data_IF_569009899466
#
_entry.id   IF_569009899466
#
_cell.length_a   1.000
_cell.length_b   1.000
_cell.length_c   1.000
_cell.angle_alpha   90.00
_cell.angle_beta   90.00
_cell.angle_gamma   90.00
#
_symmetry.space_group_name_H-M   'P 1'
#
loop_
_entity.id
_entity.type
_entity.pdbx_description
1 polymer ?
#
# COMPACT_ATOMS: atom_id res chain seq x y z
N UNK A 1 -41.43 26.42 -27.04
CA UNK A 1 -40.68 25.42 -27.45
C UNK A 1 -42.06 24.23 -28.10
N UNK A 2 -40.81 23.39 -29.04
CA UNK A 2 -42.36 22.56 -29.57
C UNK A 2 -42.36 21.35 -29.07
N UNK A 3 -44.10 20.44 -28.85
CA UNK A 3 -43.77 19.12 -28.20
C UNK A 3 -42.49 18.31 -28.89
N UNK A 4 -42.32 17.93 -30.12
CA UNK A 4 -40.61 17.28 -30.67
C UNK A 4 -39.88 17.57 -29.86
N UNK A 5 -39.55 18.26 -29.13
CA UNK A 5 -38.39 18.95 -29.05
C UNK A 5 -38.57 18.31 -27.27
N UNK A 6 -39.41 18.66 -26.59
CA UNK A 6 -39.61 17.67 -25.33
C UNK A 6 -39.43 16.59 -25.40
N UNK A 7 -40.20 15.51 -26.22
CA UNK A 7 -40.39 14.45 -26.84
C UNK A 7 -38.75 13.87 -26.74
N UNK A 8 -38.06 14.67 -27.35
CA UNK A 8 -36.39 14.51 -27.74
C UNK A 8 -35.74 14.36 -26.74
N UNK A 9 -35.78 15.40 -25.41
CA UNK A 9 -35.39 15.43 -24.30
C UNK A 9 -35.94 14.72 -22.79
N UNK A 10 -37.06 14.07 -23.41
CA UNK A 10 -37.30 12.85 -22.04
C UNK A 10 -36.80 11.47 -22.92
N UNK A 11 -36.54 11.05 -23.77
CA UNK A 11 -36.34 10.52 -24.33
C UNK A 11 -34.77 9.92 -24.21
N UNK A 12 -34.24 11.28 -24.35
CA UNK A 12 -32.42 11.39 -24.09
C UNK A 12 -32.25 11.05 -22.93
N UNK A 13 -33.11 11.44 -21.78
CA UNK A 13 -32.62 11.56 -20.53
C UNK A 13 -32.81 10.29 -19.93
N UNK A 14 -34.25 9.08 -21.27
CA UNK A 14 -34.25 7.95 -20.07
C UNK A 14 -32.75 7.31 -20.67
N UNK A 15 -31.96 7.33 -21.58
CA UNK A 15 -31.06 6.92 -22.18
C UNK A 15 -29.55 6.81 -21.87
N UNK A 16 -29.62 8.61 -20.51
CA UNK A 16 -28.52 8.36 -19.93
C UNK A 16 -28.99 8.16 -18.70
N UNK A 17 -29.95 7.90 -18.39
CA UNK A 17 -30.44 6.97 -16.53
C UNK A 17 -30.24 5.18 -16.95
N UNK A 18 -30.49 4.53 -18.07
CA UNK A 18 -30.28 3.35 -18.45
C UNK A 18 -28.81 3.33 -18.70
N UNK A 19 -27.58 4.36 -19.36
CA UNK A 19 -26.94 3.88 -19.14
C UNK A 19 -25.60 4.09 -18.29
N UNK A 20 -26.39 4.95 -17.07
CA UNK A 20 -26.10 5.05 -15.57
C UNK A 20 -26.42 3.83 -14.87
N UNK A 21 -27.43 3.66 -15.20
CA UNK A 21 -27.36 1.92 -14.52
C UNK A 21 -26.65 0.78 -15.42
N UNK A 22 -26.56 0.61 -16.55
CA UNK A 22 -25.39 0.19 -17.21
C UNK A 22 -24.00 -0.10 -16.70
N UNK A 23 -23.53 1.10 -16.43
CA UNK A 23 -22.26 1.73 -16.02
C UNK A 23 -21.93 1.42 -14.61
N UNK A 24 -23.19 1.78 -13.58
CA UNK A 24 -22.89 0.90 -12.36
C UNK A 24 -23.20 -0.48 -12.21
N UNK A 25 -23.71 -1.29 -12.96
CA UNK A 25 -23.89 -2.53 -13.39
C UNK A 25 -22.38 -3.20 -13.77
N UNK A 26 -22.18 -2.81 -14.41
CA UNK A 26 -20.63 -2.58 -14.84
C UNK A 26 -19.34 -2.96 -13.98
N UNK A 27 -19.23 -1.78 -13.56
CA UNK A 27 -18.40 -1.66 -12.32
C UNK A 27 -18.46 -2.53 -11.24
N UNK A 28 -19.60 -3.12 -10.70
CA UNK A 28 -20.13 -4.19 -9.61
C UNK A 28 -19.86 -5.23 -10.09
N UNK A 29 -19.82 -5.34 -11.48
CA UNK A 29 -19.36 -6.91 -12.21
C UNK A 29 -18.33 -7.55 -11.78
N UNK A 30 -18.44 -9.13 -11.48
CA UNK A 30 -16.83 -9.99 -11.43
C UNK A 30 -16.18 -9.70 -12.50
N UNK A 31 -16.22 -9.30 -13.99
CA UNK A 31 -15.60 -8.80 -14.94
C UNK A 31 -14.84 -7.25 -14.45
N UNK A 32 -15.56 -6.38 -14.29
CA UNK A 32 -14.61 -5.37 -13.22
C UNK A 32 -13.70 -5.75 -12.17
N UNK A 33 -13.91 -6.66 -11.45
CA UNK A 33 -13.09 -7.04 -10.33
C UNK A 33 -11.88 -7.16 -10.85
N UNK A 34 -11.94 -8.76 -12.41
CA UNK A 34 -11.01 -9.59 -13.02
C UNK A 34 -10.28 -8.22 -13.79
N UNK A 35 -10.58 -7.34 -14.26
CA UNK A 35 -9.67 -6.74 -14.86
C UNK A 35 -9.20 -5.45 -14.28
N UNK A 36 -10.07 -5.24 -13.09
CA UNK A 36 -8.75 -4.07 -11.95
C UNK A 36 -7.88 -4.74 -11.60
N UNK A 37 -7.44 -6.47 -11.42
CA UNK A 37 -6.11 -6.71 -11.14
C UNK A 37 -5.03 -6.73 -12.24
N UNK A 38 -5.64 -6.37 -13.54
CA UNK A 38 -4.47 -6.03 -14.51
C UNK A 38 -4.83 -4.63 -14.48
N UNK A 39 -4.89 -3.51 -13.84
CA UNK A 39 -4.94 -2.22 -13.64
C UNK A 39 -6.09 -1.60 -14.49
N UNK A 40 -7.10 -2.61 -15.13
CA UNK A 40 -7.94 -1.94 -16.31
C UNK A 40 -9.24 -1.60 -15.32
N UNK A 41 -9.38 -0.15 -15.55
CA UNK A 41 -10.30 0.72 -14.88
C UNK A 41 -11.78 0.89 -15.94
N UNK A 42 -12.68 1.08 -15.41
CA UNK A 42 -14.10 1.28 -16.36
C UNK A 42 -14.34 2.66 -16.42
N UNK A 43 -14.10 3.26 -17.40
CA UNK A 43 -14.19 4.67 -17.55
C UNK A 43 -15.57 4.73 -17.88
N UNK A 44 -16.65 5.69 -17.08
CA UNK A 44 -17.88 5.98 -17.31
C UNK A 44 -17.90 6.75 -18.60
N UNK A 45 -17.21 7.74 -19.22
CA UNK A 45 -16.96 8.48 -19.60
C UNK A 45 -17.01 8.14 -21.29
N UNK A 46 -16.09 6.78 -21.58
CA UNK A 46 -15.82 6.08 -22.37
C UNK A 46 -16.84 4.95 -22.70
N UNK A 47 -17.49 4.75 -21.52
CA UNK A 47 -18.09 3.30 -21.55
C UNK A 47 -17.49 1.89 -21.96
N UNK A 48 -16.02 2.04 -21.36
CA UNK A 48 -14.80 0.75 -21.99
C UNK A 48 -13.89 0.83 -20.42
N UNK A 49 -13.00 -0.07 -20.71
CA UNK A 49 -12.38 -0.50 -19.49
C UNK A 49 -10.80 0.04 -20.48
N UNK A 50 -10.03 1.23 -19.61
CA UNK A 50 -8.65 1.98 -19.79
C UNK A 50 -7.82 1.66 -18.73
N UNK A 51 -6.73 1.64 -19.08
CA UNK A 51 -5.33 1.94 -17.94
C UNK A 51 -5.40 3.45 -17.08
N UNK A 52 -6.36 4.04 -17.13
CA UNK A 52 -6.48 5.17 -17.22
C UNK A 52 -6.76 5.03 -15.20
N UNK A 53 -6.60 6.02 -14.53
CA UNK A 53 -7.05 6.57 -13.25
C UNK A 53 -8.56 5.54 -12.48
N UNK A 54 -9.25 4.91 -11.92
CA UNK A 54 -10.12 5.04 -11.47
C UNK A 54 -10.80 6.35 -11.08
N UNK A 55 -12.41 6.00 -12.20
CA UNK A 55 -13.49 7.65 -12.41
C UNK A 55 -13.71 7.62 -10.98
N UNK A 56 -12.88 8.88 -10.28
CA UNK A 56 -13.25 9.42 -8.95
C UNK A 56 -15.26 9.00 -8.52
N UNK A 57 -15.72 9.02 -7.44
CA UNK A 57 -17.04 9.48 -7.29
C UNK A 57 -17.26 10.51 -7.75
N UNK A 58 -16.70 11.59 -7.98
CA UNK A 58 -17.08 12.99 -8.55
C UNK A 58 -17.22 12.74 -10.32
N UNK A 59 -16.03 11.90 -10.71
CA UNK A 59 -16.13 11.81 -12.27
C UNK A 59 -17.10 10.93 -12.78
N UNK A 60 -17.42 9.96 -12.11
CA UNK A 60 -19.25 9.34 -11.61
C UNK A 60 -20.57 10.67 -11.78
N UNK A 61 -20.37 10.87 -10.38
CA UNK A 61 -20.86 12.83 -9.95
C UNK A 61 -21.72 13.42 -11.71
N UNK A 62 -20.58 14.00 -11.82
CA UNK A 62 -20.21 15.14 -12.82
C UNK A 62 -20.63 14.13 -14.36
N UNK A 63 -20.48 13.00 -14.57
CA UNK A 63 -21.10 12.54 -16.20
C UNK A 63 -22.42 12.05 -15.89
N UNK A 64 -22.70 12.23 -14.45
CA UNK A 64 -25.02 11.74 -14.68
C UNK A 64 -24.96 13.44 -14.92
N UNK A 65 -24.22 14.72 -13.87
CA UNK A 65 -25.28 15.67 -13.71
C UNK A 65 -24.71 16.51 -15.38
N UNK A 66 -23.44 15.95 -15.99
CA UNK A 66 -23.35 16.74 -17.31
C UNK A 66 -24.07 16.29 -18.38
N UNK A 67 -24.36 14.57 -18.33
CA UNK A 67 -24.84 13.93 -19.26
C UNK A 67 -26.82 14.25 -19.10
N UNK A 68 -27.22 14.68 -17.83
CA UNK A 68 -28.53 15.04 -17.64
C UNK A 68 -28.34 16.30 -18.21
N UNK A 69 -27.96 17.55 -17.94
CA UNK A 69 -27.90 18.79 -18.55
C UNK A 69 -27.69 19.25 -19.84
N UNK A 70 -27.07 17.70 -20.51
CA UNK A 70 -26.23 18.19 -22.01
C UNK A 70 -27.97 17.41 -22.92
N UNK A 71 -28.58 16.41 -22.18
CA UNK A 71 -29.62 15.97 -22.70
C UNK A 71 -30.69 16.95 -22.94
N UNK A 72 -30.64 17.77 -22.32
CA UNK A 72 -32.01 19.24 -22.52
C UNK A 72 -31.25 19.63 -23.92
N UNK A 73 -29.93 20.42 -23.85
CA UNK A 73 -29.52 21.20 -25.33
C UNK A 73 -29.57 20.14 -26.16
N UNK A 74 -28.98 19.00 -26.26
CA UNK A 74 -28.59 18.11 -27.91
C UNK A 74 -29.63 16.95 -27.64
N UNK A 75 -31.07 17.23 -27.26
CA UNK A 75 -31.85 16.02 -27.30
C UNK A 75 -32.20 14.90 -28.26
N UNK A 76 -31.99 15.50 -29.73
CA UNK A 76 -32.03 14.45 -30.55
C UNK A 76 -30.60 13.99 -30.97
N UNK A 77 -29.89 15.07 -31.28
CA UNK A 77 -28.30 14.38 -31.57
C UNK A 77 -27.81 13.25 -30.30
N UNK A 78 -28.31 13.55 -29.30
CA UNK A 78 -27.87 12.60 -28.36
C UNK A 78 -28.53 10.89 -28.68
N UNK A 79 -29.66 11.52 -28.91
CA UNK A 79 -30.68 10.03 -29.09
C UNK A 79 -30.15 9.35 -30.41
N UNK A 80 -29.94 10.07 -31.66
CA UNK A 80 -29.39 9.51 -32.84
C UNK A 80 -27.95 8.54 -32.95
N UNK A 81 -27.06 9.54 -31.34
CA UNK A 81 -26.01 8.58 -31.28
C UNK A 81 -25.79 7.77 -30.69
N UNK A 82 -26.83 7.68 -29.62
CA UNK A 82 -27.39 6.29 -28.38
C UNK A 82 -27.44 5.01 -29.48
N UNK A 83 -28.50 5.49 -30.51
CA UNK A 83 -28.83 4.44 -31.50
C UNK A 83 -27.84 4.14 -32.38
N UNK A 84 -27.11 5.02 -32.81
CA UNK A 84 -26.07 4.13 -33.83
C UNK A 84 -24.94 3.62 -32.90
N UNK A 85 -24.57 3.91 -31.68
CA UNK A 85 -23.58 2.95 -30.67
C UNK A 85 -24.41 1.93 -30.62
N UNK A 86 -25.63 1.33 -30.37
CA UNK A 86 -26.57 0.41 -29.94
C UNK A 86 -26.09 -0.24 -31.07
N UNK A 87 -26.52 0.08 -32.41
CA UNK A 87 -26.61 -0.71 -33.99
C UNK A 87 -25.15 -1.11 -34.12
N UNK A 88 -24.15 0.00 -33.78
CA UNK A 88 -22.56 -0.89 -34.17
C UNK A 88 -22.34 -1.80 -33.52
N UNK A 89 -22.28 -1.86 -31.93
CA UNK A 89 -22.40 -3.04 -31.07
C UNK A 89 -22.91 -3.98 -31.64
N UNK A 90 -24.46 -4.35 -31.80
CA UNK A 90 -25.60 -5.46 -32.50
C UNK A 90 -24.63 -5.77 -33.73
N UNK A 91 -23.89 -5.09 -34.30
CA UNK A 91 -23.15 -5.51 -35.90
C UNK A 91 -22.32 -6.50 -35.35
N UNK A 92 -21.19 -5.94 -34.88
CA UNK A 92 -20.12 -6.28 -33.85
C UNK A 92 -20.29 -7.71 -33.26
N UNK A 93 -21.62 -7.92 -32.56
CA UNK A 93 -21.46 -9.01 -31.55
C UNK A 93 -22.04 -10.37 -32.44
N UNK A 94 -22.37 -9.95 -33.93
CA UNK A 94 -22.67 -11.02 -34.85
C UNK A 94 -21.17 -11.44 -35.54
N UNK A 95 -20.52 -10.83 -35.91
CA UNK A 95 -19.30 -11.38 -36.66
C UNK A 95 -18.01 -11.77 -35.55
N UNK A 96 -18.27 -12.02 -33.78
CA UNK A 96 -17.01 -12.11 -33.62
C UNK A 96 -17.10 -13.71 -33.03
N UNK A 97 -15.50 -14.09 -33.51
CA UNK A 97 -15.15 -15.66 -33.49
C UNK A 97 -15.23 -16.03 -31.77
N UNK A 98 -15.69 -17.52 -32.33
CA UNK A 98 -16.36 -18.12 -31.42
C UNK A 98 -15.26 -18.17 -29.62
N UNK A 99 -14.12 -18.69 -29.72
CA UNK A 99 -13.14 -18.06 -29.04
C UNK A 99 -12.80 -16.86 -28.54
N UNK A 100 -13.43 -15.81 -29.32
CA UNK A 100 -13.22 -14.43 -28.06
C UNK A 100 -14.33 -14.33 -27.22
N UNK A 101 -15.57 -15.31 -27.57
CA UNK A 101 -16.73 -14.82 -27.08
C UNK A 101 -16.23 -15.65 -26.16
N UNK A 102 -16.37 -16.70 -25.69
CA UNK A 102 -15.35 -17.95 -24.74
C UNK A 102 -14.86 -17.30 -23.95
N UNK A 103 -13.64 -16.73 -24.39
CA UNK A 103 -12.53 -15.83 -23.18
C UNK A 103 -13.06 -14.39 -22.56
N UNK A 104 -13.94 -13.90 -23.52
CA UNK A 104 -14.75 -12.43 -22.60
C UNK A 104 -16.24 -12.84 -21.87
N UNK A 105 -16.43 -14.13 -22.11
CA UNK A 105 -17.62 -14.86 -20.97
C UNK A 105 -16.79 -15.30 -19.85
N UNK A 106 -15.30 -15.93 -19.66
CA UNK A 106 -14.24 -16.23 -18.68
C UNK A 106 -14.00 -15.25 -17.80
N UNK A 107 -13.88 -13.95 -18.95
CA UNK A 107 -13.85 -13.11 -18.03
C UNK A 107 -14.71 -12.34 -17.13
N UNK A 108 -15.79 -12.34 -18.02
CA UNK A 108 -17.12 -11.64 -17.04
C UNK A 108 -18.11 -12.49 -16.02
N UNK A 109 -17.60 -14.16 -15.81
CA UNK A 109 -18.31 -14.41 -15.13
C UNK A 109 -17.22 -15.60 -14.04
N UNK A 110 -16.64 -15.81 -14.62
CA UNK A 110 -15.71 -16.86 -13.89
C UNK A 110 -14.47 -15.83 -12.42
N UNK A 111 -14.27 -16.10 -11.45
CA UNK A 111 -13.77 -15.91 -10.74
C UNK A 111 -12.03 -15.87 -10.94
N UNK A 112 -11.23 -14.99 -11.69
CA UNK A 112 -9.81 -15.50 -12.56
C UNK A 112 -8.69 -15.11 -11.70
N UNK A 113 -7.72 -15.43 -11.52
CA UNK A 113 -6.12 -14.71 -10.97
C UNK A 113 -6.00 -13.71 -11.76
N UNK A 114 -5.01 -12.94 -11.66
CA UNK A 114 -4.39 -11.78 -12.26
C UNK A 114 -3.26 -12.59 -13.02
N UNK A 115 -2.50 -13.56 -13.40
CA UNK A 115 -2.29 -14.09 -14.52
C UNK A 115 -3.30 -14.57 -15.70
N UNK A 116 -4.07 -15.25 -14.88
CA UNK A 116 -5.40 -15.86 -15.90
C UNK A 116 -6.62 -14.53 -16.55
N UNK A 117 -6.28 -13.76 -16.01
CA UNK A 117 -7.03 -12.79 -16.90
C UNK A 117 -5.76 -12.27 -17.79
N UNK A 118 -4.46 -12.25 -17.20
CA UNK A 118 -3.36 -11.39 -18.85
C UNK A 118 -3.30 -12.64 -19.73
N UNK A 119 -3.80 -13.98 -19.46
CA UNK A 119 -3.42 -15.05 -20.25
C UNK A 119 -4.61 -14.87 -21.04
N UNK A 120 -5.92 -14.76 -20.44
CA UNK A 120 -6.31 -14.32 -21.55
C UNK A 120 -7.01 -12.94 -22.43
N UNK A 121 -6.55 -12.21 -21.70
CA UNK A 121 -6.31 -10.75 -22.52
C UNK A 121 -5.06 -11.13 -23.58
N UNK A 122 -3.78 -11.94 -23.58
CA UNK A 122 -2.97 -11.59 -24.52
C UNK A 122 -3.67 -12.49 -25.56
N UNK A 123 -4.41 -13.88 -25.24
CA UNK A 123 -5.10 -14.37 -26.22
C UNK A 123 -6.12 -13.42 -27.05
N UNK A 124 -6.60 -12.64 -26.53
CA UNK A 124 -8.07 -11.65 -27.04
C UNK A 124 -7.27 -11.07 -27.76
N UNK A 125 -6.26 -10.26 -27.29
CA UNK A 125 -5.08 -9.87 -28.13
C UNK A 125 -4.83 -10.33 -29.51
N UNK A 126 -4.20 -11.52 -29.30
CA UNK A 126 -3.43 -12.04 -30.56
C UNK A 126 -4.94 -12.73 -31.68
N UNK A 127 -6.25 -13.10 -30.97
CA UNK A 127 -7.65 -12.78 -32.25
C UNK A 127 -7.16 -11.83 -32.63
N UNK A 128 -7.33 -11.01 -32.29
CA UNK A 128 -7.56 -9.45 -33.05
C UNK A 128 -6.33 -8.77 -33.69
N UNK A 129 -5.09 -9.25 -33.48
CA UNK A 129 -4.17 -9.06 -34.04
C UNK A 129 -3.35 -7.97 -33.63
N UNK A 130 -3.73 -7.36 -32.06
CA UNK A 130 -3.04 -6.58 -31.21
C UNK A 130 -2.16 -7.42 -30.31
N UNK A 131 -0.93 -6.96 -29.90
CA UNK A 131 0.20 -7.55 -29.77
C UNK A 131 -0.51 -6.26 -27.71
N UNK A 132 -1.10 -6.93 -27.04
CA UNK A 132 -0.85 -6.73 -26.00
C UNK A 132 -0.19 -7.07 -24.86
N UNK A 133 1.13 -6.02 -24.63
CA UNK A 133 2.02 -6.16 -23.60
C UNK A 133 1.16 -5.75 -22.67
N UNK A 134 1.08 -6.41 -21.22
CA UNK A 134 1.18 -5.98 -19.66
C UNK A 134 2.38 -4.98 -19.71
N UNK A 135 2.76 -4.15 -18.58
CA UNK A 135 3.80 -3.83 -18.15
C UNK A 135 4.39 -5.11 -17.70
N UNK A 136 5.85 -4.93 -18.48
CA UNK A 136 6.81 -6.50 -17.41
C UNK A 136 6.70 -5.93 -16.18
N UNK A 137 5.74 -6.90 -15.54
CA UNK A 137 5.44 -6.93 -14.04
C UNK A 137 6.87 -7.54 -13.37
N UNK A 138 7.23 -6.30 -12.95
CA UNK A 138 8.47 -6.51 -11.77
C UNK A 138 7.21 -7.02 -10.21
N UNK A 139 6.00 -7.17 -10.15
CA UNK A 139 5.21 -7.49 -9.39
C UNK A 139 5.06 -9.19 -10.12
N UNK A 140 6.18 -10.03 -8.84
CA UNK A 140 5.66 -11.45 -8.90
C UNK A 140 4.45 -11.99 -9.07
N UNK A 141 3.95 -12.85 -9.15
CA UNK A 141 2.55 -13.93 -9.21
C UNK A 141 2.22 -14.37 -7.97
N UNK A 142 2.19 -13.09 -7.11
CA UNK A 142 1.99 -13.47 -6.00
C UNK A 142 0.14 -13.91 -5.57
N UNK A 143 -0.41 -15.52 -5.07
CA UNK A 143 -1.44 -15.40 -4.40
C UNK A 143 -1.40 -14.27 -2.68
N UNK A 144 -2.68 -13.93 -3.15
CA UNK A 144 -3.20 -12.87 -1.88
C UNK A 144 -2.51 -13.29 -0.29
N UNK A 145 -2.22 -14.78 -0.07
CA UNK A 145 -1.91 -14.94 0.88
C UNK A 145 -0.48 -14.82 1.32
N UNK A 146 0.30 -14.16 0.22
CA UNK A 146 2.26 -13.76 0.70
C UNK A 146 2.09 -12.19 0.17
N UNK A 147 1.20 -11.78 0.36
CA UNK A 147 1.40 -10.03 1.03
C UNK A 147 0.49 -10.00 1.90
N UNK A 148 0.92 -8.83 2.82
CA UNK A 148 0.23 -7.71 4.20
C UNK A 148 0.57 -6.50 3.76
N UNK A 149 -0.80 -5.82 3.99
CA UNK A 149 -0.49 -4.34 3.98
C UNK A 149 -0.19 -3.85 5.54
N UNK A 150 0.92 -3.18 6.01
CA UNK A 150 1.20 -2.87 6.91
C UNK A 150 0.55 -1.52 7.16
N UNK A 151 -0.27 -1.56 8.17
CA UNK A 151 -1.80 -0.64 9.10
C UNK A 151 -1.05 0.75 9.01
N UNK A 152 -1.59 1.77 7.90
CA UNK A 152 -1.04 2.87 7.92
C UNK A 152 -0.42 4.20 8.52
N UNK A 153 0.49 4.44 8.65
CA UNK A 153 1.09 6.01 9.06
C UNK A 153 -0.42 7.32 8.89
N UNK A 154 0.05 7.73 10.15
CA UNK A 154 -1.19 8.79 10.37
C UNK A 154 -1.10 10.34 9.35
N UNK A 155 0.18 10.09 8.28
CA UNK A 155 0.30 10.48 7.42
C UNK A 155 -0.42 10.25 5.75
N UNK A 156 -1.40 8.89 5.85
CA UNK A 156 -1.69 8.52 4.69
C UNK A 156 -1.08 7.82 3.62
N UNK A 157 0.21 7.51 4.64
CA UNK A 157 1.48 6.53 3.30
C UNK A 157 0.99 5.07 3.25
N UNK A 158 0.40 4.70 2.21
CA UNK A 158 0.66 2.84 2.03
C UNK A 158 1.72 2.27 1.94
N UNK A 159 1.94 1.39 2.69
CA UNK A 159 3.04 0.09 3.02
C UNK A 159 2.44 -1.42 2.65
N UNK A 160 3.23 -1.72 2.15
CA UNK A 160 2.65 -3.00 1.54
C UNK A 160 4.07 -4.05 1.42
N UNK A 161 4.40 -5.58 2.32
CA UNK A 161 5.14 -6.50 2.64
C UNK A 161 4.92 -7.64 1.65
N UNK A 162 5.41 -8.37 0.64
CA UNK A 162 5.18 -9.21 0.02
C UNK A 162 6.49 -10.49 0.14
N UNK A 163 5.91 -11.79 0.79
CA UNK A 163 7.09 -12.66 0.99
C UNK A 163 7.23 -13.73 -0.38
N UNK A 164 8.39 -14.06 -0.49
CA UNK A 164 9.12 -14.97 -1.32
C UNK A 164 9.97 -15.91 -0.58
N UNK A 165 9.04 -16.79 -0.01
CA UNK A 165 9.21 -18.11 1.19
C UNK A 165 10.51 -19.04 0.51
N UNK A 166 10.82 -19.42 -0.77
CA UNK A 166 11.25 -20.34 -1.38
C UNK A 166 12.81 -19.75 -1.70
N UNK A 167 13.26 -18.18 -2.00
CA UNK A 167 14.25 -17.22 -1.72
C UNK A 167 14.53 -17.06 -0.80
N UNK A 168 13.48 -16.87 0.61
CA UNK A 168 13.90 -15.99 1.73
C UNK A 168 13.83 -14.98 2.09
N UNK A 169 12.97 -14.17 0.96
CA UNK A 169 13.28 -13.33 0.52
C UNK A 169 11.90 -12.13 0.64
N UNK A 170 12.07 -10.91 1.34
CA UNK A 170 10.86 -9.94 1.29
C UNK A 170 10.65 -8.55 0.29
N UNK A 171 9.92 -8.73 0.25
CA UNK A 171 9.66 -6.80 -0.65
C UNK A 171 8.64 -6.00 0.39
N UNK A 172 9.20 -4.63 0.08
CA UNK A 172 8.79 -3.76 0.86
C UNK A 172 8.32 -2.80 -0.30
N UNK A 173 7.22 -2.57 -0.51
CA UNK A 173 6.34 -1.24 -1.18
C UNK A 173 5.96 -0.55 -0.33
N UNK A 174 6.46 0.73 -1.20
CA UNK A 174 5.28 1.81 0.29
C UNK A 174 5.57 3.17 -0.93
N UNK A 175 4.39 4.03 -0.93
CA UNK A 175 4.10 4.97 -1.39
C UNK A 175 3.17 5.90 -0.63
N UNK A 176 3.41 7.08 -1.11
CA UNK A 176 2.76 8.41 -0.55
C UNK A 176 1.58 8.63 -1.09
N UNK A 177 0.31 8.95 -0.64
CA UNK A 177 -0.92 9.16 -1.23
C UNK A 177 -0.97 9.66 -2.58
N UNK A 178 -0.18 10.72 -3.00
CA UNK A 178 -0.46 11.43 -3.85
C UNK A 178 0.78 10.64 -5.13
N UNK A 179 0.70 9.74 -4.72
CA UNK A 179 1.97 8.56 -5.92
C UNK A 179 3.60 9.57 -6.56
N UNK A 180 4.16 10.51 -5.53
CA UNK A 180 4.94 11.31 -6.11
C UNK A 180 6.06 10.39 -5.53
N UNK A 181 6.66 9.85 -4.62
CA UNK A 181 7.22 8.99 -3.82
C UNK A 181 6.86 7.43 -4.11
N UNK A 182 7.11 6.45 -4.72
CA UNK A 182 6.96 5.09 -4.66
C UNK A 182 8.50 4.89 -3.98
N UNK A 183 8.44 4.28 -3.27
CA UNK A 183 9.53 3.17 -2.34
C UNK A 183 9.57 1.69 -2.62
N UNK A 184 11.13 1.34 -3.20
CA UNK A 184 10.57 0.15 -3.61
C UNK A 184 11.97 -0.80 -2.69
N UNK A 185 11.98 -1.81 -1.94
CA UNK A 185 13.09 -2.64 -0.97
C UNK A 185 12.84 -4.32 -1.32
N UNK A 186 14.28 -4.65 -1.53
CA UNK A 186 14.26 -6.27 -1.73
C UNK A 186 15.14 -6.58 -0.37
N UNK A 187 14.34 -7.19 0.42
CA UNK A 187 15.44 -7.83 1.64
C UNK A 187 15.47 -9.52 1.47
N UNK A 188 16.71 -9.99 2.49
CA UNK A 188 16.67 -11.25 2.43
C UNK A 188 17.02 -11.37 3.81
N UNK A 189 15.96 -12.42 4.29
CA UNK A 189 15.93 -12.95 5.60
C UNK A 189 16.52 -14.23 6.13
N UNK A 190 16.77 -14.59 6.80
CA UNK A 190 17.18 -15.82 7.71
C UNK A 190 16.77 -15.96 8.81
N UNK A 191 15.99 -17.16 9.59
CA UNK A 191 15.84 -17.65 10.59
C UNK A 191 16.30 -18.16 12.03
N UNK A 192 17.62 -17.82 12.77
CA UNK A 192 18.26 -18.12 13.46
C UNK A 192 17.61 -18.49 14.90
N UNK A 193 17.77 -19.49 15.68
CA UNK A 193 17.14 -19.77 17.35
C UNK A 193 15.73 -18.91 17.25
N UNK A 194 15.35 -19.10 16.79
CA UNK A 194 13.72 -17.74 16.75
C UNK A 194 13.92 -16.22 16.37
N UNK A 195 14.85 -16.01 16.32
CA UNK A 195 15.41 -14.52 15.51
C UNK A 195 14.93 -14.70 14.44
N UNK A 196 14.28 -13.65 13.65
CA UNK A 196 14.91 -12.99 12.15
C UNK A 196 15.76 -12.49 12.08
N UNK A 197 17.53 -12.22 11.41
CA UNK A 197 17.74 -11.20 10.67
C UNK A 197 17.46 -11.08 9.16
N UNK A 198 17.82 -10.16 8.91
CA UNK A 198 17.29 -9.67 7.77
C UNK A 198 19.16 -8.79 7.36
N UNK A 199 19.25 -8.50 6.20
CA UNK A 199 19.66 -7.99 5.13
C UNK A 199 19.24 -7.02 4.13
N UNK A 200 19.32 -5.91 3.29
CA UNK A 200 18.65 -5.12 2.57
C UNK A 200 19.79 -5.09 1.47
N UNK A 201 19.00 -5.90 0.54
CA UNK A 201 19.62 -6.07 -0.99
C UNK A 201 19.43 -5.23 -1.87
N UNK A 202 18.46 -4.67 -1.85
CA UNK A 202 18.42 -3.43 -2.91
C UNK A 202 17.19 -2.53 -2.54
N UNK A 203 17.01 -1.27 -2.68
CA UNK A 203 16.89 0.09 -2.00
C UNK A 203 16.47 1.26 -3.43
N UNK A 204 15.25 1.10 -4.19
CA UNK A 204 14.72 2.08 -5.28
C UNK A 204 13.88 3.25 -4.45
N UNK A 205 14.28 4.21 -5.10
CA UNK A 205 12.93 5.43 -5.07
C UNK A 205 12.57 5.78 -6.58
N UNK A 206 11.37 5.59 -6.70
CA UNK A 206 10.90 6.53 -8.22
C UNK A 206 10.37 7.46 -7.56
N UNK A 207 10.45 8.62 -8.68
CA UNK A 207 9.86 10.03 -8.41
C UNK A 207 9.05 9.72 -9.78
N UNK A 208 7.71 11.09 -10.15
CA UNK A 208 7.40 10.57 -11.48
C UNK A 208 8.77 11.03 -12.36
N UNK A 209 9.08 10.29 -13.60
CA UNK A 209 9.78 10.71 -14.17
C UNK A 209 11.64 9.82 -13.90
N UNK A 210 12.05 10.00 -12.54
CA UNK A 210 13.00 9.40 -12.34
C UNK A 210 12.99 8.32 -11.57
N UNK A 211 14.15 7.46 -11.61
CA UNK A 211 14.27 6.33 -10.48
C UNK A 211 15.56 6.74 -10.29
N UNK A 212 16.15 6.17 -9.03
CA UNK A 212 17.12 5.72 -8.57
C UNK A 212 17.39 4.62 -7.38
N UNK A 213 18.78 3.92 -7.30
CA UNK A 213 18.83 3.29 -6.23
C UNK A 213 19.70 3.61 -4.89
N UNK A 214 19.30 3.58 -3.62
CA UNK A 214 19.92 3.60 -2.92
C UNK A 214 20.76 2.68 -2.50
N UNK A 215 20.43 1.36 -2.92
CA UNK A 215 21.23 0.15 -2.32
C UNK A 215 20.84 -0.47 -4.15
N UNK A 216 21.51 -1.05 -4.55
CA UNK A 216 21.90 -2.36 -5.35
C UNK A 216 22.69 -3.30 -5.80
N UNK A 217 22.26 -4.36 -5.99
CA UNK A 217 23.03 -5.67 -5.49
C UNK A 217 23.81 -5.26 -4.10
N UNK A 218 23.19 -5.56 -2.76
CA UNK A 218 23.36 -5.34 -1.87
C UNK A 218 25.05 -4.14 -1.27
N UNK A 219 25.13 -3.27 -2.41
CA UNK A 219 26.36 -2.16 -2.37
C UNK A 219 25.14 -0.96 -2.08
N UNK A 220 25.74 0.14 -1.72
CA UNK A 220 25.49 1.38 -1.41
C UNK A 220 25.67 2.01 -2.52
N UNK A 221 25.01 3.05 -3.26
CA UNK A 221 25.46 3.78 -4.27
C UNK A 221 25.59 5.57 -3.61
N UNK A 222 26.85 5.33 -2.70
CA UNK A 222 27.44 6.46 -2.15
C UNK A 222 27.60 7.57 -3.21
N UNK A 223 27.96 7.26 -3.95
CA UNK A 223 28.60 8.45 -5.54
C UNK A 223 27.55 9.08 -5.60
N UNK A 224 26.02 8.33 -5.63
CA UNK A 224 24.77 8.62 -6.49
C UNK A 224 23.93 9.29 -5.75
N UNK A 225 23.89 9.25 -4.07
CA UNK A 225 23.37 10.01 -2.74
C UNK A 225 24.29 11.34 -2.78
N UNK A 226 25.38 10.77 -2.82
CA UNK A 226 26.29 12.66 -2.93
C UNK A 226 26.00 13.33 -3.59
N UNK A 227 25.94 13.40 -4.99
CA UNK A 227 25.79 13.32 -6.18
C UNK A 227 24.45 14.63 -6.31
N UNK A 228 22.83 13.88 -5.55
CA UNK A 228 21.53 14.53 -5.23
C UNK A 228 21.89 15.80 -4.63
N UNK A 229 22.94 15.39 -3.26
CA UNK A 229 22.63 16.67 -1.90
C UNK A 229 23.54 17.68 -2.74
N UNK A 230 24.27 17.30 -3.55
CA UNK A 230 24.89 18.40 -4.81
C UNK A 230 24.28 19.35 -5.73
N UNK A 231 23.46 18.41 -5.63
CA UNK A 231 22.35 19.17 -7.06
C UNK A 231 21.13 20.24 -6.41
N UNK A 232 20.89 20.14 -5.43
CA UNK A 232 19.91 20.68 -4.67
C UNK A 232 20.33 22.00 -4.21
N UNK A 233 20.46 22.80 -5.23
CA UNK A 233 21.13 24.52 -4.61
C UNK A 233 20.05 24.82 -3.69
N UNK A 234 20.75 25.57 -2.50
CA UNK A 234 19.81 26.25 -1.25
C UNK A 234 20.50 26.44 0.15
N UNK A 235 20.45 26.62 0.77
CA UNK A 235 20.39 27.16 1.95
C UNK A 235 19.81 26.00 3.22
N UNK A 236 19.82 24.69 2.58
CA UNK A 236 19.25 23.53 3.16
C UNK A 236 20.59 22.76 3.19
N UNK A 237 21.46 22.87 2.33
CA UNK A 237 22.54 22.07 1.99
C UNK A 237 23.33 21.46 2.85
N UNK A 238 23.49 21.96 3.92
CA UNK A 238 24.25 21.56 5.39
C UNK A 238 23.79 20.41 6.02
N UNK A 239 22.41 20.65 6.01
CA UNK A 239 21.29 19.92 6.69
C UNK A 239 21.29 18.77 6.12
N UNK A 240 21.17 18.72 4.51
CA UNK A 240 21.27 17.75 3.61
C UNK A 240 22.55 16.84 3.77
N UNK A 241 23.81 17.58 3.28
CA UNK A 241 24.81 16.65 3.74
C UNK A 241 25.45 15.61 4.90
N UNK A 242 24.34 16.81 6.39
CA UNK A 242 24.94 15.99 7.23
C UNK A 242 24.25 14.78 7.51
N UNK A 243 22.63 14.88 7.21
CA UNK A 243 21.84 13.83 6.82
C UNK A 243 21.93 12.69 6.16
N UNK A 244 22.56 13.07 5.30
CA UNK A 244 23.14 12.43 4.30
C UNK A 244 24.38 10.88 4.74
N UNK A 245 25.34 11.45 5.72
CA UNK A 245 26.55 10.87 5.66
C UNK A 245 25.31 9.58 7.11
N UNK A 246 24.62 10.00 8.06
CA UNK A 246 23.76 9.76 8.41
C UNK A 246 23.04 8.66 7.80
N UNK A 247 22.71 8.54 6.43
CA UNK A 247 21.83 7.84 5.59
C UNK A 247 22.56 6.46 5.15
N UNK A 248 24.01 7.08 4.64
CA UNK A 248 24.93 6.36 3.90
C UNK A 248 25.04 5.19 5.22
N UNK A 249 25.79 5.95 6.20
CA UNK A 249 25.94 4.73 7.87
C UNK A 249 24.53 4.03 8.17
N UNK A 250 23.40 4.30 7.73
CA UNK A 250 22.53 3.65 8.20
C UNK A 250 22.08 2.20 6.94
N UNK A 251 22.72 2.65 5.88
CA UNK A 251 22.21 1.94 4.87
C UNK A 251 23.38 0.77 4.66
N UNK A 252 24.67 0.85 4.96
CA UNK A 252 25.48 0.14 5.12
C UNK A 252 25.28 -0.87 6.26
N UNK A 253 24.90 -0.62 7.31
CA UNK A 253 24.46 -1.36 8.41
C UNK A 253 22.92 -2.30 8.01
N UNK A 254 22.61 -1.72 7.28
CA UNK A 254 21.58 -2.89 6.41
C UNK A 254 21.75 -3.62 5.28
N UNK A 255 22.50 -3.25 4.87
CA UNK A 255 23.31 -4.02 4.12
C UNK A 255 23.92 -5.14 4.62
N UNK A 256 24.49 -5.64 6.01
CA UNK A 256 24.54 -6.26 6.76
C UNK A 256 23.36 -7.04 7.83
N UNK A 257 24.16 -8.11 8.04
CA UNK A 257 23.11 -9.47 8.93
C UNK A 257 22.74 -8.63 10.20
N UNK A 258 21.69 -8.63 10.00
CA UNK A 258 20.84 -7.55 11.40
C UNK A 258 19.92 -7.98 12.15
N UNK A 259 19.54 -8.28 13.30
CA UNK A 259 18.30 -8.65 13.49
C UNK A 259 17.44 -7.59 13.59
N UNK A 260 16.35 -8.53 12.83
CA UNK A 260 14.77 -7.14 12.86
C UNK A 260 14.18 -7.56 13.92
N UNK A 261 14.22 -6.28 14.61
CA UNK A 261 13.43 -5.89 16.05
C UNK A 261 12.14 -6.22 16.12
N UNK A 262 11.82 -7.11 16.84
CA UNK A 262 10.49 -7.60 16.99
C UNK A 262 9.31 -6.48 17.44
N UNK A 263 9.87 -5.80 18.34
CA UNK A 263 9.04 -4.40 18.71
C UNK A 263 8.73 -3.86 17.73
N UNK A 264 9.56 -3.04 16.68
CA UNK A 264 9.83 -2.17 15.93
C UNK A 264 8.78 -2.74 14.32
N UNK A 265 9.25 -3.59 13.94
CA UNK A 265 8.94 -4.53 13.07
C UNK A 265 7.91 -5.71 13.10
N UNK A 266 6.77 -5.68 14.31
CA UNK A 266 5.92 -6.50 14.79
C UNK A 266 5.27 -7.01 13.31
N UNK A 267 4.62 -6.32 12.58
CA UNK A 267 4.25 -6.76 11.59
C UNK A 267 4.67 -7.56 10.56
N UNK A 268 6.10 -7.45 10.57
CA UNK A 268 6.64 -7.85 9.38
C UNK A 268 6.99 -9.01 9.98
N UNK A 269 7.54 -9.15 11.41
CA UNK A 269 8.36 -10.51 12.03
C UNK A 269 7.04 -11.80 11.96
N UNK A 270 6.29 -11.63 12.80
CA UNK A 270 4.82 -12.30 12.95
C UNK A 270 4.18 -12.46 11.49
N UNK A 271 4.46 -11.21 10.59
CA UNK A 271 4.37 -12.46 9.39
C UNK A 271 5.35 -13.35 8.34
N UNK A 272 6.24 -13.17 8.06
CA UNK A 272 7.56 -14.00 8.24
C UNK A 272 7.13 -15.03 8.97
N UNK A 273 7.38 -15.15 10.44
CA UNK A 273 7.27 -16.50 11.19
C UNK A 273 5.30 -17.39 11.07
N UNK A 274 4.73 -16.17 10.49
CA UNK A 274 3.30 -17.27 10.23
C UNK A 274 3.29 -17.99 9.07
N UNK A 275 4.63 -17.44 8.04
CA UNK A 275 4.38 -18.06 6.28
C UNK A 275 5.38 -19.24 7.05
N UNK A 276 5.96 -19.44 8.31
CA UNK A 276 7.07 -20.66 8.12
C UNK A 276 6.74 -21.81 9.34
N UNK A 277 5.56 -21.97 9.11
CA UNK A 277 4.51 -22.90 10.02
C UNK A 277 5.76 -24.17 10.49
N UNK A 278 6.84 -24.93 9.35
CA UNK A 278 7.94 -25.81 9.20
C UNK A 278 8.58 -25.49 10.71
N UNK A 279 8.96 -23.89 11.09
CA UNK A 279 9.96 -23.60 12.17
C UNK A 279 9.48 -23.17 13.14
N UNK A 280 8.33 -22.21 13.51
CA UNK A 280 7.04 -21.92 13.86
C UNK A 280 5.58 -22.58 14.35
N UNK A 281 5.56 -24.03 14.34
CA UNK A 281 4.36 -24.16 14.74
C UNK A 281 3.45 -23.39 15.16
N UNK A 282 1.75 -23.75 14.39
CA UNK A 282 0.76 -22.53 15.39
C UNK A 282 0.94 -22.22 16.97
N UNK A 283 0.95 -23.33 17.27
CA UNK A 283 0.92 -23.15 19.03
C UNK A 283 2.59 -22.63 19.61
N UNK A 284 3.61 -22.72 18.85
CA UNK A 284 4.96 -22.28 19.24
C UNK A 284 4.55 -20.52 18.88
N UNK A 285 4.19 -20.54 17.76
CA UNK A 285 4.07 -19.39 17.47
C UNK A 285 2.67 -17.91 18.39
N UNK A 286 1.91 -18.67 18.97
CA UNK A 286 1.20 -18.44 19.78
C UNK A 286 1.92 -18.39 21.31
N UNK A 287 3.19 -19.01 21.43
CA UNK A 287 3.20 -18.92 22.78
C UNK A 287 4.52 -17.57 22.40
N UNK A 288 5.47 -17.58 21.89
CA UNK A 288 6.04 -16.41 21.40
C UNK A 288 5.14 -14.90 21.43
N UNK A 289 4.20 -14.91 20.61
CA UNK A 289 3.30 -13.63 20.54
C UNK A 289 2.67 -13.21 21.76
N UNK A 290 2.57 -14.25 23.02
CA UNK A 290 1.77 -14.47 24.25
C UNK A 290 3.15 -13.48 24.89
N UNK A 291 3.93 -14.65 24.82
CA UNK A 291 5.31 -13.89 25.75
C UNK A 291 5.93 -12.41 25.43
N UNK A 292 5.92 -12.09 24.18
CA UNK A 292 6.20 -10.33 23.50
C UNK A 292 5.33 -9.69 23.94
N UNK A 293 4.18 -10.41 24.07
CA UNK A 293 2.82 -9.22 24.48
C UNK A 293 3.17 -8.96 26.08
N UNK A 294 3.37 -9.58 26.79
CA UNK A 294 3.38 -10.02 28.54
C UNK A 294 5.07 -9.12 28.94
N UNK A 295 5.83 -9.72 28.18
CA UNK A 295 7.00 -9.21 28.26
C UNK A 295 6.73 -7.29 28.30
N UNK A 296 5.96 -6.95 27.09
CA UNK A 296 5.56 -5.29 26.56
C UNK A 296 4.74 -5.01 28.02
N UNK A 297 4.04 -5.64 28.42
CA UNK A 297 3.02 -4.97 29.49
C UNK A 297 3.89 -5.29 30.75
N UNK A 298 4.66 -6.07 31.00
CA UNK A 298 5.99 -5.87 32.35
C UNK A 298 6.80 -4.53 31.72
N UNK A 299 7.45 -4.86 30.84
CA UNK A 299 8.31 -3.50 30.49
C UNK A 299 7.09 -2.17 30.92
N UNK A 300 5.79 -1.63 30.43
CA UNK A 300 5.23 -0.90 30.91
C UNK A 300 5.13 -0.41 32.22
N UNK A 301 4.78 -1.67 33.23
CA UNK A 301 4.43 -1.58 34.71
C UNK A 301 5.54 -0.66 35.32
N UNK A 302 6.80 -1.35 35.03
CA UNK A 302 8.33 -1.49 36.16
C UNK A 302 8.95 0.18 35.19
N UNK A 303 8.52 0.51 34.12
CA UNK A 303 8.85 2.45 33.53
C UNK A 303 7.45 3.11 34.22
N UNK A 304 6.09 2.79 34.31
CA UNK A 304 5.61 3.71 35.14
C UNK A 304 5.96 4.05 36.73
N UNK A 305 6.26 2.39 37.35
CA UNK A 305 6.69 2.15 38.91
C UNK A 305 8.24 3.74 39.21
N UNK A 306 9.17 3.22 37.87
CA UNK A 306 10.59 4.52 37.70
C UNK A 306 9.55 5.96 37.57
N UNK A 307 8.55 5.71 36.80
CA UNK A 307 8.29 7.57 36.20
C UNK A 307 7.53 8.22 37.30
N UNK A 308 6.29 7.41 38.48
CA UNK A 308 5.95 7.57 39.40
C UNK A 308 7.41 7.84 40.14
N UNK A 309 8.53 7.63 40.46
CA UNK A 309 9.47 7.89 41.90
C UNK A 309 9.50 9.34 41.45
N UNK A 310 9.40 9.73 40.32
CA UNK A 310 10.11 10.86 39.86
C UNK A 310 8.81 12.22 40.05
N UNK A 311 7.26 11.85 40.36
CA UNK A 311 5.82 12.15 39.98
C UNK A 311 5.98 12.72 38.80
N UNK A 312 5.88 11.65 37.76
CA UNK A 312 5.82 11.57 36.49
C UNK A 312 5.03 10.85 35.98
N UNK A 313 4.26 10.68 35.01
CA UNK A 313 3.36 9.67 33.97
C UNK A 313 3.76 10.08 32.64
N UNK A 314 3.02 8.96 32.17
CA UNK A 314 2.92 8.56 30.92
C UNK A 314 1.49 9.66 30.50
N UNK A 315 1.54 10.37 29.60
CA UNK A 315 0.03 10.65 28.97
C UNK A 315 0.39 10.42 27.34
N UNK A 316 -0.82 10.02 26.78
CA UNK A 316 -1.56 10.20 25.80
C UNK A 316 -1.15 11.50 25.05
N UNK A 317 -0.44 12.57 24.31
CA UNK A 317 -0.45 13.66 23.32
C UNK A 317 -1.91 13.28 22.47
N UNK A 318 -3.33 14.17 22.64
CA UNK A 318 -4.16 13.70 21.30
C UNK A 318 -4.08 14.24 20.06
N UNK A 319 -3.05 15.38 20.16
CA UNK A 319 -2.46 15.67 18.62
C UNK A 319 -1.89 15.04 17.50
N UNK A 320 -1.03 14.12 18.60
CA UNK A 320 0.16 13.24 17.96
C UNK A 320 -0.21 11.42 18.02
N UNK A 321 -1.03 11.28 18.65
CA UNK A 321 -1.26 10.32 19.25
C UNK A 321 -0.21 9.33 19.85
N UNK A 322 0.61 9.85 20.52
CA UNK A 322 2.53 9.70 21.03
C UNK A 322 2.07 9.65 22.45
N UNK A 323 2.01 8.44 23.20
CA UNK A 323 2.52 9.08 24.78
C UNK A 323 3.69 9.97 24.92
N UNK A 324 3.85 10.61 26.13
CA UNK A 324 4.89 11.67 26.15
C UNK A 324 4.68 11.42 27.79
N UNK A 325 6.12 11.67 28.20
CA UNK A 325 6.11 11.55 29.94
C UNK A 325 6.12 12.95 30.31
N UNK A 326 5.06 13.34 31.11
CA UNK A 326 4.88 14.62 31.36
C UNK A 326 4.72 14.23 33.54
N UNK A 327 6.03 15.76 33.88
CA UNK A 327 5.94 15.83 34.88
C UNK A 327 4.40 16.82 35.74
N UNK A 328 4.08 16.09 37.06
CA UNK A 328 3.13 16.19 37.68
C UNK A 328 3.57 17.43 38.47
N UNK A 329 4.63 17.59 38.36
CA UNK A 329 5.05 19.16 39.41
C UNK A 329 6.42 19.84 38.60
N UNK A 330 6.61 21.00 38.61
CA UNK A 330 7.74 21.62 38.20
C UNK A 330 8.93 20.69 38.53
N UNK A 331 9.55 20.13 37.74
CA UNK A 331 11.17 19.45 37.79
C UNK A 331 11.53 20.17 38.30
N UNK A 332 12.80 20.17 39.24
CA UNK A 332 13.83 20.33 39.83
C UNK A 332 15.18 19.99 38.85
N UNK A 333 16.04 21.41 38.14
CA UNK A 333 16.79 21.36 37.26
C UNK A 333 17.79 20.08 37.44
N UNK A 334 17.46 19.15 38.31
CA UNK A 334 18.43 17.52 38.70
C UNK A 334 17.39 16.58 38.33
N UNK A 335 16.43 16.47 38.57
CA UNK A 335 15.40 15.34 38.54
C UNK A 335 15.08 14.85 36.94
N UNK A 336 15.56 15.58 36.10
CA UNK A 336 15.10 15.33 34.35
C UNK A 336 16.64 14.26 34.51
N UNK A 337 17.56 15.06 34.75
CA UNK A 337 18.95 14.13 34.12
C UNK A 337 18.72 12.15 34.93
N UNK A 338 18.69 12.54 36.68
CA UNK A 338 18.27 11.54 37.00
C UNK A 338 17.63 10.03 36.59
N UNK A 339 15.91 10.72 36.19
CA UNK A 339 15.31 10.05 35.75
C UNK A 339 15.67 9.71 34.02
N UNK A 340 16.35 10.66 33.25
CA UNK A 340 17.20 9.65 31.59
C UNK A 340 17.65 8.80 32.31
N UNK A 341 19.14 8.68 32.76
CA UNK A 341 19.78 7.76 33.11
C UNK A 341 19.44 6.74 34.10
N UNK A 342 18.39 6.58 34.89
CA UNK A 342 17.29 5.27 35.34
C UNK A 342 16.67 4.68 34.26
N UNK A 343 16.17 5.50 33.28
CA UNK A 343 15.51 5.09 32.29
C UNK A 343 16.39 4.28 31.39
N UNK A 344 17.77 4.64 30.89
CA UNK A 344 18.38 4.41 30.26
C UNK A 344 19.16 3.35 30.77
N UNK A 345 19.39 3.11 31.80
CA UNK A 345 20.20 2.21 32.94
C UNK A 345 19.15 0.99 32.83
N UNK A 346 17.28 1.12 32.66
CA UNK A 346 16.73 -0.11 33.01
C UNK A 346 16.45 -0.38 31.42
N UNK A 347 16.86 0.28 30.20
CA UNK A 347 16.63 -0.08 29.05
C UNK A 347 18.05 -0.52 28.17
N UNK A 348 19.43 -1.16 28.94
CA UNK A 348 20.22 -0.78 28.57
C UNK A 348 20.78 0.15 27.80
N UNK A 349 20.48 0.58 26.97
CA UNK A 349 20.88 1.77 25.84
C UNK A 349 19.39 2.99 26.01
N UNK A 350 19.74 4.15 25.48
CA UNK A 350 18.65 5.17 25.14
C UNK A 350 17.56 4.53 23.40
N UNK A 351 18.58 3.99 23.04
CA UNK A 351 17.97 2.91 21.37
C UNK A 351 16.93 1.57 21.99
N UNK A 352 17.68 1.26 22.87
CA UNK A 352 16.61 0.06 23.91
C UNK A 352 15.30 0.85 24.65
N UNK A 353 15.01 1.92 25.29
CA UNK A 353 14.28 2.64 25.90
C UNK A 353 13.12 3.07 24.79
N UNK A 354 14.03 3.56 23.59
CA UNK A 354 13.02 3.78 22.57
C UNK A 354 12.58 2.74 21.43
N UNK A 355 12.74 1.18 21.57
CA UNK A 355 11.61 -0.42 21.39
C UNK A 355 11.24 -0.17 22.52
N UNK A 356 11.39 -0.47 23.86
CA UNK A 356 10.44 -1.02 24.86
C UNK A 356 9.59 0.18 24.60
N UNK A 357 9.63 1.55 24.71
CA UNK A 357 8.68 2.84 24.91
C UNK A 357 7.78 2.73 23.30
N UNK A 358 7.97 2.51 22.14
CA UNK A 358 7.39 2.05 21.20
C UNK A 358 6.30 1.01 21.43
N UNK A 359 6.75 0.16 21.53
CA UNK A 359 6.19 -1.34 21.92
C UNK A 359 5.09 -1.11 22.96
N UNK A 360 5.56 0.04 24.23
CA UNK A 360 4.41 0.38 24.79
C UNK A 360 3.43 1.05 24.03
N UNK A 361 3.17 2.18 23.56
CA UNK A 361 2.78 3.15 22.85
C UNK A 361 1.87 2.81 21.63
N UNK A 362 2.58 1.62 21.05
CA UNK A 362 1.70 0.66 19.61
C UNK A 362 1.12 -0.72 20.70
N UNK A 363 1.14 -0.68 21.69
CA UNK A 363 0.70 -2.03 22.07
C UNK A 363 -0.65 -2.78 21.98
N UNK A 364 -1.52 -1.72 21.85
CA UNK A 364 -2.70 -2.23 20.75
C UNK A 364 -2.94 -2.58 19.51
N UNK A 365 -1.95 -1.95 18.60
CA UNK A 365 -2.07 -2.38 17.40
C UNK A 365 -1.01 -4.00 17.46
N UNK A 366 -0.02 -3.62 18.29
CA UNK A 366 0.78 -4.96 18.45
C UNK A 366 -0.22 -6.27 18.87
N UNK A 367 -1.26 -5.83 20.15
CA UNK A 367 -2.43 -6.49 20.10
C UNK A 367 -2.90 -7.12 18.90
N UNK A 368 -3.29 -6.29 18.57
CA UNK A 368 -4.25 -6.62 16.90
C UNK A 368 -3.91 -8.02 16.22
N UNK A 369 -2.62 -7.09 15.43
CA UNK A 369 -1.68 -8.63 15.07
C UNK A 369 -1.66 -8.75 15.07
N UNK A 370 -1.08 -9.07 16.23
CA UNK A 370 -0.83 -10.90 17.33
C UNK A 370 -2.27 -11.94 17.08
N UNK A 371 -3.55 -10.44 17.30
CA UNK A 371 -4.73 -11.33 17.48
C UNK A 371 -5.02 -11.86 15.63
N UNK A 372 -4.53 -11.27 14.85
CA UNK A 372 -4.84 -11.44 13.57
C UNK A 372 -4.14 -13.14 13.25
N UNK A 373 -2.54 -13.43 13.91
CA UNK A 373 -2.05 -14.64 13.79
C UNK A 373 -2.09 -15.72 14.91
N UNK A 374 -2.76 -15.24 16.23
CA UNK A 374 -2.99 -16.39 16.91
C UNK A 374 -4.77 -17.70 16.47
#
# INVERSE_FOLDING_TARGET
MSEIYWSGVVVAFGFTIIASIISVTQILSIRAKNLKKVELYYSTISGTFTSSEPSSYWGYLSAIIFGGLFSIFLSWIGVVSYITTYLKYFSQKSSTPEKLKELQFKIAHAHLTKKQVQDALKEIGAIMGQDISFPVDGSMDYTDELSMVLEDSPEGYFSEITLDISNKKYYLYSHSPDYQGVYNSVYEYKIEDNIIYQRLLESKIEHPGEEYYEVRDNVVMENDLHERSRSNEGPLQEFLISNNIEIILNLKKRIQWHELNRIRAYETVYFIMSNHPEIFPKDELKRIIRTDIENVKSGFLKLSEILGEYNAEFQMNPKYGSYEIVYLKEASNGEDTELANKIKYFCGSTDGFGSVYEGIVRKDELIKVASKYL
#
